data_IF_882158216460
#
_entry.id   IF_882158216460
#
_cell.length_a   1.000
_cell.length_b   1.000
_cell.length_c   1.000
_cell.angle_alpha   90.00
_cell.angle_beta   90.00
_cell.angle_gamma   90.00
#
_symmetry.space_group_name_H-M   'P 1'
#
loop_
_entity.id
_entity.type
_entity.pdbx_description
1 polymer ?
#
# COMPACT_ATOMS: atom_id res chain seq x y z
N UNK A 1 -35.43 25.56 -27.49
CA UNK A 1 -34.73 24.95 -26.18
C UNK A 1 -33.64 24.26 -26.16
N UNK A 2 -32.37 24.82 -25.85
CA UNK A 2 -31.36 24.19 -26.12
C UNK A 2 -31.16 23.11 -24.27
N UNK A 3 -31.23 21.85 -24.62
CA UNK A 3 -31.12 20.83 -23.55
C UNK A 3 -29.21 20.32 -23.63
N UNK A 4 -28.54 21.14 -23.28
CA UNK A 4 -27.24 20.66 -22.75
C UNK A 4 -27.16 19.38 -21.54
N UNK A 5 -26.97 18.24 -21.89
CA UNK A 5 -26.41 16.99 -20.94
C UNK A 5 -25.39 17.34 -20.36
N UNK A 6 -24.37 17.57 -19.62
CA UNK A 6 -23.75 17.81 -18.84
C UNK A 6 -22.75 16.26 -19.05
N UNK A 7 -21.85 16.07 -20.31
CA UNK A 7 -20.82 14.96 -20.62
C UNK A 7 -19.84 14.86 -19.44
N UNK A 8 -20.46 13.74 -19.05
CA UNK A 8 -19.44 13.34 -17.74
C UNK A 8 -17.96 12.79 -18.46
N UNK A 9 -16.18 13.17 -18.15
CA UNK A 9 -15.38 12.55 -19.09
C UNK A 9 -15.12 11.76 -18.44
N UNK A 10 -15.81 10.10 -19.08
CA UNK A 10 -15.22 8.61 -18.70
C UNK A 10 -14.32 8.96 -19.71
N UNK A 11 -12.81 9.48 -18.94
CA UNK A 11 -11.41 9.32 -19.49
C UNK A 11 -11.33 7.91 -19.51
N UNK A 12 -11.14 7.14 -20.59
CA UNK A 12 -10.63 5.61 -20.60
C UNK A 12 -9.07 5.51 -19.97
N UNK A 13 -8.86 4.80 -19.29
CA UNK A 13 -6.96 4.67 -18.37
C UNK A 13 -6.14 4.74 -20.04
N UNK A 14 -5.64 6.08 -19.99
CA UNK A 14 -4.59 5.60 -21.26
C UNK A 14 -3.40 5.00 -21.25
N UNK A 15 -3.14 4.70 -21.83
CA UNK A 15 -2.10 3.63 -21.80
C UNK A 15 -0.49 4.19 -21.25
N UNK A 16 0.29 3.54 -20.49
CA UNK A 16 1.23 4.12 -19.85
C UNK A 16 2.19 4.66 -21.50
N UNK A 17 3.02 5.95 -20.75
CA UNK A 17 3.50 6.28 -21.50
C UNK A 17 5.27 4.99 -21.58
N UNK A 18 6.26 5.21 -22.38
CA UNK A 18 7.45 4.49 -22.11
C UNK A 18 8.27 4.61 -21.13
N UNK A 19 8.33 6.40 -20.93
CA UNK A 19 9.12 7.07 -19.49
C UNK A 19 8.62 6.70 -18.28
N UNK A 20 6.68 6.17 -18.76
CA UNK A 20 6.29 5.50 -17.39
C UNK A 20 6.55 4.41 -17.18
N UNK A 21 6.57 3.51 -18.01
CA UNK A 21 6.57 1.94 -18.37
C UNK A 21 8.12 1.80 -17.90
N UNK A 22 9.45 2.49 -17.82
CA UNK A 22 10.88 2.65 -17.63
C UNK A 22 11.07 3.25 -16.34
N UNK A 23 10.37 3.90 -15.79
CA UNK A 23 9.99 4.25 -14.23
C UNK A 23 9.71 3.47 -13.47
N UNK A 24 8.50 2.70 -13.54
CA UNK A 24 7.92 1.53 -13.32
C UNK A 24 8.28 0.31 -12.69
N UNK A 25 9.55 0.34 -14.00
CA UNK A 25 10.63 -1.09 -14.47
C UNK A 25 11.24 -0.82 -13.01
N UNK A 26 11.70 0.38 -12.87
CA UNK A 26 13.07 0.90 -12.06
C UNK A 26 12.84 0.65 -10.46
N UNK A 27 11.56 0.99 -10.45
CA UNK A 27 11.49 0.10 -8.71
C UNK A 27 10.19 0.09 -8.47
N UNK A 28 9.57 -0.58 -7.63
CA UNK A 28 8.23 -0.68 -7.01
C UNK A 28 7.67 0.06 -6.73
N UNK A 29 9.07 1.42 -6.16
CA UNK A 29 8.01 2.17 -5.13
C UNK A 29 7.93 3.30 -5.88
N UNK A 30 8.32 3.55 -6.87
CA UNK A 30 7.85 4.63 -8.55
C UNK A 30 6.31 3.99 -8.69
N UNK A 31 6.17 2.89 -8.86
CA UNK A 31 4.92 2.26 -9.48
C UNK A 31 4.19 2.32 -8.50
N UNK A 32 4.12 2.62 -7.08
CA UNK A 32 3.04 2.75 -6.31
C UNK A 32 2.98 4.21 -5.85
N UNK A 33 3.84 5.10 -6.12
CA UNK A 33 3.70 6.61 -5.50
C UNK A 33 2.85 6.95 -7.31
N UNK A 34 3.21 6.29 -8.38
CA UNK A 34 2.65 7.08 -9.67
C UNK A 34 0.76 6.62 -9.26
N UNK A 35 0.09 7.29 -9.81
CA UNK A 35 -1.30 6.89 -9.53
C UNK A 35 -1.97 6.14 -10.68
N UNK A 36 -1.20 5.92 -11.74
CA UNK A 36 -1.17 4.86 -12.95
C UNK A 36 -0.32 3.85 -12.88
N UNK A 37 0.58 4.11 -12.32
CA UNK A 37 1.52 3.10 -12.01
C UNK A 37 0.76 2.05 -10.89
N UNK A 38 0.16 3.03 -10.06
CA UNK A 38 -0.46 1.82 -8.94
C UNK A 38 -1.90 1.12 -9.12
N UNK A 39 -2.57 1.80 -10.15
CA UNK A 39 -3.79 1.10 -11.03
C UNK A 39 -3.49 0.38 -11.73
N UNK A 40 -2.51 0.29 -12.61
CA UNK A 40 -2.03 -0.66 -13.69
C UNK A 40 -1.19 -2.11 -13.09
N UNK A 41 -0.47 -1.87 -11.51
CA UNK A 41 0.01 -3.33 -10.94
C UNK A 41 -1.05 -3.47 -9.57
N UNK A 42 -2.14 -2.80 -9.50
CA UNK A 42 -3.20 -3.61 -8.84
C UNK A 42 -4.10 -4.45 -9.78
N UNK A 43 -4.83 -3.83 -10.58
CA UNK A 43 -5.50 -5.19 -11.59
C UNK A 43 -4.66 -6.03 -12.25
N UNK A 44 -3.10 -5.93 -12.42
CA UNK A 44 -2.31 -6.88 -12.82
C UNK A 44 -2.06 -7.93 -11.61
N UNK A 45 -2.28 -7.60 -10.06
CA UNK A 45 -2.55 -8.63 -8.56
C UNK A 45 -3.91 -9.00 -9.02
N UNK A 46 -4.76 -8.19 -9.49
CA UNK A 46 -6.01 -9.43 -9.46
C UNK A 46 -6.24 -10.06 -10.77
N UNK A 47 -5.81 -10.13 -11.52
CA UNK A 47 -5.44 -10.78 -12.65
C UNK A 47 -4.97 -12.42 -12.58
N UNK A 48 -3.34 -11.76 -11.66
CA UNK A 48 -2.38 -12.83 -11.27
C UNK A 48 -3.17 -13.49 -10.09
N UNK A 49 -3.66 -12.94 -9.26
CA UNK A 49 -4.59 -14.18 -8.28
C UNK A 49 -5.39 -15.02 -8.84
N UNK A 50 -5.93 -14.74 -9.61
CA UNK A 50 -7.28 -15.35 -10.71
C UNK A 50 -6.40 -16.50 -11.45
N UNK A 51 -5.19 -16.17 -12.09
CA UNK A 51 -4.31 -17.07 -13.10
C UNK A 51 -3.57 -18.08 -12.42
N UNK A 52 -3.46 -17.65 -11.45
CA UNK A 52 -2.68 -18.59 -9.55
C UNK A 52 -3.55 -19.39 -9.12
N UNK A 53 -4.99 -19.24 -9.40
CA UNK A 53 -6.10 -20.17 -8.34
C UNK A 53 -5.95 -19.14 -7.17
N UNK A 54 -5.52 -18.67 -6.94
CA UNK A 54 -5.70 -18.12 -5.32
C UNK A 54 -6.69 -17.50 -5.21
N UNK A 55 -6.95 -17.21 -3.30
CA UNK A 55 -8.40 -16.91 -3.40
C UNK A 55 -8.43 -14.96 -3.61
N UNK A 56 -9.40 -14.38 -3.94
CA UNK A 56 -9.23 -13.18 -3.96
C UNK A 56 -8.94 -12.29 -2.90
N UNK A 57 -7.66 -11.21 -3.43
CA UNK A 57 -7.65 -10.32 -2.34
C UNK A 57 -6.26 -10.75 -1.90
N UNK A 58 -5.36 -12.13 -1.89
CA UNK A 58 -4.49 -12.41 -1.46
C UNK A 58 -3.11 -11.62 -1.96
N UNK A 59 -2.88 -10.67 -3.15
CA UNK A 59 -1.73 -10.13 -3.27
C UNK A 59 -2.41 -8.87 -3.20
N UNK A 60 -3.38 -8.69 -3.50
CA UNK A 60 -4.28 -6.89 -3.52
C UNK A 60 -4.14 -6.19 -2.04
N UNK A 61 -4.24 -6.96 -1.49
CA UNK A 61 -4.23 -6.95 0.48
C UNK A 61 -3.15 -6.22 0.57
N UNK A 62 -1.50 -5.98 0.03
CA UNK A 62 -0.89 -5.30 0.31
C UNK A 62 -0.94 -4.25 -0.26
N UNK A 63 -1.45 -3.68 -1.74
CA UNK A 63 -1.70 -2.48 -1.80
C UNK A 63 -2.82 -1.86 -0.87
N UNK A 64 -3.49 -2.89 -0.23
CA UNK A 64 -4.51 -2.00 0.51
C UNK A 64 -3.76 -1.44 1.53
N UNK A 65 -3.14 -1.77 2.44
CA UNK A 65 -2.29 -1.75 3.41
C UNK A 65 -0.98 -0.52 3.03
N UNK A 66 -0.72 -0.79 2.19
CA UNK A 66 -0.07 0.83 1.17
C UNK A 66 -1.14 1.34 1.28
N UNK A 67 -2.02 1.72 0.77
CA UNK A 67 -2.79 2.54 0.72
C UNK A 67 -3.54 3.28 2.08
N UNK A 68 -3.67 2.59 3.26
CA UNK A 68 -4.40 2.66 4.11
C UNK A 68 -3.19 3.18 5.14
N UNK A 69 -2.00 3.26 4.90
CA UNK A 69 -0.89 3.87 5.71
C UNK A 69 -0.54 4.95 4.81
N UNK A 70 -0.46 5.13 3.85
CA UNK A 70 -0.65 6.28 3.31
C UNK A 70 -1.64 7.03 3.66
N UNK A 71 -2.82 7.29 3.63
CA UNK A 71 -3.94 7.49 4.06
C UNK A 71 -3.74 7.66 5.71
N UNK A 72 -3.24 7.24 6.52
CA UNK A 72 -2.99 7.32 7.54
C UNK A 72 -2.22 8.28 8.25
N UNK A 73 -0.75 8.57 6.89
CA UNK A 73 -0.28 10.04 7.40
C UNK A 73 -0.64 11.10 6.59
N UNK A 74 -1.58 11.36 6.24
CA UNK A 74 -2.25 12.38 6.14
C UNK A 74 -2.83 13.14 7.22
N UNK A 75 -3.33 12.58 8.31
CA UNK A 75 -4.31 12.63 9.27
C UNK A 75 -3.17 13.97 10.70
N UNK A 76 -3.38 14.47 10.76
CA UNK A 76 -2.79 15.51 11.73
C UNK A 76 -3.47 16.13 12.86
N UNK A 77 -4.38 15.70 13.14
CA UNK A 77 -5.39 16.50 14.20
C UNK A 77 -5.72 16.03 15.35
N UNK A 78 -5.24 14.67 15.93
CA UNK A 78 -5.08 14.45 17.84
C UNK A 78 -4.52 13.42 17.73
N UNK A 79 -3.65 12.92 18.19
CA UNK A 79 -2.94 11.94 19.05
C UNK A 79 -3.77 10.86 19.18
N UNK A 80 -4.65 10.83 20.09
CA UNK A 80 -5.36 9.32 20.73
C UNK A 80 -5.95 8.56 19.00
N UNK A 81 -6.88 9.51 18.30
CA UNK A 81 -7.18 9.35 16.91
C UNK A 81 -6.33 8.80 16.14
N UNK A 82 -4.65 9.27 15.89
CA UNK A 82 -3.55 8.66 15.67
C UNK A 82 -3.43 7.59 15.79
N UNK A 83 -3.33 7.45 17.21
CA UNK A 83 -3.27 6.08 17.77
C UNK A 83 -4.62 4.68 17.48
N UNK A 84 -5.22 5.14 17.55
CA UNK A 84 -6.32 4.18 17.68
C UNK A 84 -6.50 3.52 15.92
N UNK A 85 -6.01 4.78 15.22
CA UNK A 85 -5.85 4.62 13.41
C UNK A 85 -5.07 3.29 13.46
N UNK A 86 -3.48 3.54 14.04
CA UNK A 86 -2.51 3.12 13.98
C UNK A 86 -2.98 1.41 14.25
N UNK A 87 -3.42 1.32 15.67
CA UNK A 87 -3.84 0.43 16.00
C UNK A 87 -4.80 -0.80 15.04
N UNK A 88 -5.70 0.34 14.50
CA UNK A 88 -7.05 -0.48 13.59
C UNK A 88 -6.03 -0.72 12.54
N UNK A 89 -4.91 -0.37 11.44
CA UNK A 89 -4.34 -0.72 10.73
C UNK A 89 -3.53 -2.42 11.13
N UNK A 90 -2.81 -1.94 11.66
CA UNK A 90 -2.54 -3.11 12.92
C UNK A 90 -3.08 -4.43 12.73
N UNK A 91 -4.38 -3.98 13.59
CA UNK A 91 -5.37 -5.23 13.33
C UNK A 91 -5.53 -5.73 12.38
N UNK A 92 -5.98 -5.08 11.51
CA UNK A 92 -6.91 -5.56 10.09
C UNK A 92 -5.69 -6.14 9.49
N UNK A 93 -3.85 -6.07 9.61
CA UNK A 93 -3.15 -6.69 8.21
C UNK A 93 -2.16 -7.46 8.89
N UNK A 94 -1.76 -6.68 10.33
CA UNK A 94 -0.65 -7.42 11.19
C UNK A 94 -0.73 -8.32 12.07
N UNK A 95 -2.17 -8.77 12.84
CA UNK A 95 -2.04 -9.37 13.75
C UNK A 95 -2.48 -10.65 13.61
N UNK A 96 -1.69 -11.92 14.08
CA UNK A 96 -2.02 -13.00 13.51
C UNK A 96 -3.14 -14.16 13.35
N UNK A 97 -4.23 -13.38 13.31
CA UNK A 97 -6.07 -13.49 13.11
C UNK A 97 -6.12 -12.27 11.84
N UNK A 98 -5.60 -11.44 12.03
CA UNK A 98 -5.63 -10.33 10.62
C UNK A 98 -7.34 -10.95 9.36
N UNK A 99 -8.32 -10.11 9.40
CA UNK A 99 -8.76 -10.36 8.33
C UNK A 99 -8.17 -10.57 6.87
N UNK A 100 -7.52 -9.04 6.54
CA UNK A 100 -6.44 -8.91 5.24
C UNK A 100 -5.03 -9.10 6.01
N UNK A 101 -4.85 -10.55 6.68
CA UNK A 101 -3.43 -10.68 7.28
C UNK A 101 -2.30 -10.36 6.04
N UNK A 102 -1.38 -9.63 6.00
CA UNK A 102 -0.53 -9.61 5.29
C UNK A 102 0.91 -10.35 5.99
N UNK A 103 2.09 -10.69 5.28
CA UNK A 103 3.56 -11.39 5.83
C UNK A 103 4.32 -9.74 5.39
N UNK A 104 5.12 -9.56 6.38
CA UNK A 104 6.32 -9.04 6.10
C UNK A 104 7.17 -9.32 5.81
N UNK A 105 8.18 -9.45 4.92
CA UNK A 105 9.10 -10.13 4.75
C UNK A 105 10.65 -9.20 5.20
N UNK A 106 10.83 -10.35 6.70
CA UNK A 106 12.06 -9.51 7.43
C UNK A 106 12.14 -9.86 8.64
N UNK A 107 12.59 -9.58 10.03
CA UNK A 107 12.31 -9.32 11.53
C UNK A 107 11.09 -9.63 11.65
N UNK A 108 11.03 -10.76 12.46
CA UNK A 108 9.39 -11.21 13.00
C UNK A 108 9.04 -9.95 14.41
N UNK A 109 10.34 -8.78 14.68
CA UNK A 109 9.99 -7.97 15.52
C UNK A 109 9.46 -6.23 15.11
N UNK A 110 9.48 -6.24 13.73
CA UNK A 110 8.81 -4.99 13.10
C UNK A 110 7.22 -4.83 13.90
N UNK A 111 6.38 -6.14 14.25
CA UNK A 111 5.46 -5.69 14.58
C UNK A 111 4.89 -5.19 15.90
N UNK A 112 6.12 -5.77 17.02
CA UNK A 112 6.28 -5.56 18.70
C UNK A 112 6.72 -4.00 18.60
N UNK A 113 7.74 -3.81 17.36
CA UNK A 113 8.47 -2.12 17.86
C UNK A 113 7.24 -1.47 17.36
N UNK A 114 6.33 -1.78 16.40
CA UNK A 114 5.31 -0.99 15.81
C UNK A 114 4.43 -0.46 16.55
N UNK A 115 3.52 -1.77 17.43
CA UNK A 115 3.16 -1.77 18.54
C UNK A 115 3.52 -0.79 20.06
N UNK A 116 4.91 -0.80 20.17
CA UNK A 116 5.31 -0.19 21.15
C UNK A 116 5.95 1.19 21.22
N UNK A 117 5.93 1.65 20.14
CA UNK A 117 6.01 2.87 19.59
C UNK A 117 4.82 3.41 19.43
N UNK A 118 3.44 2.83 18.86
CA UNK A 118 1.75 3.55 19.15
C UNK A 118 1.86 3.76 20.26
N UNK A 119 2.33 2.80 21.52
CA UNK A 119 1.95 2.75 23.18
C UNK A 119 2.54 3.64 23.77
N UNK A 120 4.02 4.05 23.48
CA UNK A 120 5.06 5.10 24.13
C UNK A 120 4.77 6.50 23.60
N UNK A 121 3.82 6.90 22.53
CA UNK A 121 3.84 8.66 22.32
C UNK A 121 2.77 8.62 23.31
N UNK A 122 2.98 10.20 24.28
CA UNK A 122 2.16 10.44 25.19
C UNK A 122 1.65 11.64 25.17
N UNK A 123 3.02 12.41 24.32
CA UNK A 123 2.94 13.86 24.01
C UNK A 123 2.07 14.29 22.72
N UNK A 124 1.51 15.24 22.40
CA UNK A 124 0.45 16.33 21.56
C UNK A 124 1.18 16.81 21.49
N UNK A 125 2.20 16.89 21.32
CA UNK A 125 3.83 17.82 20.50
C UNK A 125 3.96 17.22 19.17
N UNK A 126 3.93 18.37 18.47
CA UNK A 126 4.73 17.78 17.11
C UNK A 126 5.49 16.48 16.95
N UNK A 127 6.30 16.47 17.71
CA UNK A 127 7.34 15.11 18.18
C UNK A 127 6.33 13.95 18.20
N UNK A 128 5.99 13.63 18.96
CA UNK A 128 4.66 12.85 18.75
C UNK A 128 4.02 12.51 17.95
N UNK A 129 3.30 13.61 17.25
CA UNK A 129 2.61 13.51 16.14
C UNK A 129 3.22 12.95 14.68
N UNK A 130 4.91 13.38 15.13
CA UNK A 130 6.23 13.14 13.65
C UNK A 130 6.14 11.50 13.71
N UNK A 131 6.72 11.06 15.27
CA UNK A 131 6.81 9.68 15.63
C UNK A 131 5.25 8.70 14.98
N UNK A 132 4.07 9.12 15.73
CA UNK A 132 3.19 8.32 14.85
C UNK A 132 3.27 8.74 13.10
N UNK A 133 3.44 9.18 12.96
CA UNK A 133 3.17 9.52 10.94
C UNK A 133 4.14 9.16 10.49
N UNK A 134 5.70 8.61 10.95
CA UNK A 134 6.20 7.45 10.29
C UNK A 134 6.46 5.96 10.59
N UNK A 135 5.15 5.94 11.97
CA UNK A 135 5.29 4.91 12.42
C UNK A 135 5.27 3.07 11.56
N UNK A 136 4.61 3.54 10.27
CA UNK A 136 4.60 2.42 9.31
C UNK A 136 5.61 2.14 8.54
N UNK A 137 6.73 3.13 8.45
CA UNK A 137 7.62 3.02 7.56
C UNK A 137 8.05 1.96 7.20
N UNK A 138 9.23 1.80 8.45
CA UNK A 138 9.69 0.22 8.77
C UNK A 138 8.88 -1.03 7.77
N UNK A 139 7.83 -0.99 8.31
CA UNK A 139 6.42 -2.26 7.70
C UNK A 139 6.64 -1.96 6.18
N UNK A 140 6.22 -0.54 5.87
CA UNK A 140 6.22 -0.27 4.55
C UNK A 140 7.58 -0.40 3.52
N UNK A 141 8.31 -0.42 4.03
CA UNK A 141 10.14 -1.16 3.39
C UNK A 141 9.97 -2.56 3.28
N UNK A 142 9.90 -3.38 4.44
CA UNK A 142 9.83 -4.78 4.70
C UNK A 142 8.52 -5.41 3.68
N UNK A 143 7.19 -4.81 3.43
CA UNK A 143 6.34 -5.18 2.66
C UNK A 143 6.76 -5.04 1.03
N UNK A 144 7.44 -3.71 0.58
CA UNK A 144 7.59 -3.17 -0.57
C UNK A 144 9.14 -4.66 -1.19
N UNK A 145 10.00 -4.74 -0.17
CA UNK A 145 11.19 -5.98 -0.63
C UNK A 145 10.43 -7.41 -0.34
N UNK A 146 9.43 -7.57 0.06
CA UNK A 146 8.92 -8.86 -0.12
C UNK A 146 8.38 -9.15 -0.82
N UNK A 147 7.30 -7.94 -1.11
CA UNK A 147 6.40 -8.06 -3.03
C UNK A 147 7.60 -7.92 -4.35
N UNK A 148 8.96 -7.33 -4.43
CA UNK A 148 10.15 -7.50 -4.91
C UNK A 148 11.02 -8.61 -5.00
N UNK A 149 11.35 -9.06 -3.89
CA UNK A 149 12.26 -10.61 -3.28
C UNK A 149 11.53 -12.00 -3.72
N UNK A 150 10.02 -11.63 -3.76
CA UNK A 150 9.47 -13.08 -4.02
C UNK A 150 8.45 -13.34 -3.21
N UNK A 151 8.07 -12.90 -2.30
CA UNK A 151 7.13 -13.26 -1.15
C UNK A 151 5.38 -13.57 -1.82
N UNK A 152 5.43 -12.81 -2.87
CA UNK A 152 3.76 -12.79 -3.74
C UNK A 152 4.43 -13.54 -5.24
N UNK A 153 5.74 -14.52 -4.59
CA UNK A 153 5.70 -15.18 -6.06
C UNK A 153 6.51 -14.39 -6.92
N UNK A 154 7.44 -13.50 -7.08
CA UNK A 154 7.60 -12.89 -8.29
C UNK A 154 6.68 -12.07 -8.80
N UNK A 155 5.40 -11.58 -8.14
CA UNK A 155 4.55 -10.95 -8.86
C UNK A 155 5.10 -9.55 -9.93
N UNK A 156 5.83 -9.20 -8.89
CA UNK A 156 6.30 -7.59 -9.69
C UNK A 156 7.25 -7.82 -10.48
N UNK A 157 8.56 -9.04 -10.48
CA UNK A 157 8.82 -9.26 -11.55
C UNK A 157 8.13 -9.45 -13.11
N UNK A 158 7.37 -10.23 -12.55
CA UNK A 158 6.16 -10.73 -13.92
C UNK A 158 5.82 -9.52 -14.64
N UNK A 159 5.56 -8.63 -13.65
CA UNK A 159 4.62 -7.28 -14.20
C UNK A 159 5.07 -6.46 -15.07
N UNK A 160 6.78 -6.46 -14.04
CA UNK A 160 7.75 -5.77 -15.06
C UNK A 160 7.81 -6.10 -16.63
N UNK A 161 7.84 -7.21 -17.04
CA UNK A 161 8.10 -8.20 -17.78
C UNK A 161 7.39 -7.80 -19.31
N UNK A 162 5.79 -7.45 -18.37
CA UNK A 162 4.91 -7.46 -19.42
C UNK A 162 4.44 -5.62 -19.67
N UNK A 163 5.18 -4.79 -19.09
CA UNK A 163 5.11 -2.87 -19.27
C UNK A 163 6.15 -3.42 -20.46
N UNK A 164 5.78 -2.82 -21.22
CA UNK A 164 6.22 -2.46 -22.97
C UNK A 164 6.85 -1.12 -23.21
#
# INVERSE_FOLDING_TARGET
MASSKPKSPTAKPKNPTEKQCDSWKFSLENALQDLDGFKHFYAFLEQYETERKQQQGVYTRYLDFWTDCNNYKQFKEDIEDLKQKALKIVALYLAPRAKKRIELGGDDDIITKLKETIGKVETDDESGISVLTGVFDEALDSMREYLDEGGCCKAYDRWKKQLI
#
